data_IF_590161779292
#
_entry.id   IF_590161779292
#
_cell.length_a   1.000
_cell.length_b   1.000
_cell.length_c   1.000
_cell.angle_alpha   90.00
_cell.angle_beta   90.00
_cell.angle_gamma   90.00
#
_symmetry.space_group_name_H-M   'P 1'
#
loop_
_entity.id
_entity.type
_entity.pdbx_description
1 polymer ?
#
# COMPACT_ATOMS: atom_id res chain seq x y z
N UNK A 1 -7.54 -1.86 -18.63
CA UNK A 1 -7.38 -0.30 -18.88
C UNK A 1 -6.37 -0.09 -19.36
N UNK A 2 -6.78 1.72 -19.51
CA UNK A 2 -5.18 2.24 -20.33
C UNK A 2 -5.27 3.58 -19.16
N UNK A 3 -3.27 3.50 -19.66
CA UNK A 3 -2.40 4.41 -18.52
C UNK A 3 -2.01 5.41 -19.20
N UNK A 4 -1.65 6.76 -18.81
CA UNK A 4 -1.16 7.61 -19.44
C UNK A 4 0.67 7.41 -19.71
N UNK A 5 1.29 7.11 -20.85
CA UNK A 5 2.85 6.91 -20.73
C UNK A 5 3.10 8.30 -20.83
N UNK A 6 4.30 8.41 -19.98
CA UNK A 6 5.32 9.46 -20.58
C UNK A 6 6.80 9.53 -20.95
N UNK A 7 7.22 10.05 -21.56
CA UNK A 7 8.86 10.19 -22.30
C UNK A 7 9.18 11.03 -21.26
N UNK A 8 10.61 10.07 -20.12
CA UNK A 8 11.21 10.40 -18.97
C UNK A 8 12.57 10.94 -19.34
N UNK A 9 12.93 11.74 -19.22
CA UNK A 9 14.68 12.10 -19.29
C UNK A 9 15.35 12.51 -17.88
N UNK A 10 15.93 11.43 -17.63
CA UNK A 10 16.92 11.62 -16.20
C UNK A 10 18.01 12.01 -16.61
N UNK A 11 18.76 13.62 -16.49
CA UNK A 11 20.14 13.89 -16.57
C UNK A 11 20.51 12.85 -15.44
N UNK A 12 22.08 12.41 -15.22
CA UNK A 12 22.93 11.89 -14.61
C UNK A 12 23.90 11.56 -14.65
N UNK A 13 25.27 11.99 -13.64
CA UNK A 13 26.23 11.72 -13.64
C UNK A 13 26.56 10.05 -14.53
N UNK A 14 27.76 10.12 -15.48
CA UNK A 14 28.19 8.72 -16.03
C UNK A 14 28.41 7.79 -14.67
N UNK A 15 28.77 7.67 -13.31
CA UNK A 15 29.06 7.10 -12.85
C UNK A 15 28.22 6.77 -11.88
N UNK A 16 26.87 7.50 -12.10
CA UNK A 16 25.15 7.25 -11.18
C UNK A 16 24.18 6.34 -12.13
N UNK A 17 25.03 6.30 -13.85
CA UNK A 17 23.70 5.79 -14.67
C UNK A 17 23.53 4.47 -14.17
N UNK A 18 24.27 3.06 -14.01
CA UNK A 18 23.18 2.16 -13.19
C UNK A 18 22.67 2.03 -12.34
N UNK A 19 22.77 2.67 -11.43
CA UNK A 19 21.75 2.93 -9.87
C UNK A 19 20.16 3.87 -10.68
N UNK A 20 20.78 4.68 -11.74
CA UNK A 20 19.14 5.56 -12.24
C UNK A 20 18.42 4.62 -13.30
N UNK A 21 19.48 3.45 -13.97
CA UNK A 21 18.71 2.50 -14.72
C UNK A 21 17.84 1.30 -13.87
N UNK A 22 18.47 1.05 -13.22
CA UNK A 22 17.42 0.14 -11.81
C UNK A 22 16.51 0.75 -11.41
N UNK A 23 16.47 2.18 -10.89
CA UNK A 23 15.12 2.71 -10.88
C UNK A 23 14.55 2.77 -11.27
N UNK A 24 14.72 3.32 -12.83
CA UNK A 24 13.42 3.63 -13.99
C UNK A 24 13.13 1.97 -14.40
N UNK A 25 13.56 1.12 -14.33
CA UNK A 25 13.40 -0.64 -14.05
C UNK A 25 12.39 -1.01 -13.13
N UNK A 26 12.22 -1.02 -11.94
CA UNK A 26 11.68 -1.13 -10.56
C UNK A 26 10.78 -0.25 -11.00
N UNK A 27 10.55 1.03 -11.31
CA UNK A 27 8.98 1.46 -11.68
C UNK A 27 8.09 1.42 -13.60
N UNK A 28 8.36 0.45 -13.87
CA UNK A 28 7.99 -0.27 -15.33
C UNK A 28 8.55 0.73 -16.62
N UNK A 29 9.51 1.18 -16.36
CA UNK A 29 10.31 2.19 -17.61
C UNK A 29 11.24 1.15 -18.24
N UNK A 30 10.00 1.69 -19.70
CA UNK A 30 11.29 0.88 -20.87
C UNK A 30 12.32 1.73 -21.71
N UNK A 31 13.43 1.39 -21.34
CA UNK A 31 14.64 1.80 -21.69
C UNK A 31 14.65 2.24 -23.90
N UNK A 32 14.72 3.67 -23.56
CA UNK A 32 14.93 3.87 -25.40
C UNK A 32 16.19 4.62 -25.52
N UNK A 33 17.04 5.59 -25.01
CA UNK A 33 18.06 5.91 -25.76
C UNK A 33 19.05 6.78 -24.30
N UNK A 34 20.55 6.53 -24.57
CA UNK A 34 20.94 6.98 -23.93
C UNK A 34 22.18 8.54 -24.63
N UNK A 35 22.00 9.64 -24.26
CA UNK A 35 23.01 10.20 -24.71
C UNK A 35 23.93 10.99 -23.77
N UNK A 36 25.29 11.37 -23.85
CA UNK A 36 26.18 11.94 -23.39
C UNK A 36 25.98 13.49 -23.62
N UNK A 37 26.03 14.31 -22.87
CA UNK A 37 26.01 16.09 -22.35
C UNK A 37 27.68 16.05 -22.60
N UNK A 38 28.44 15.46 -21.74
CA UNK A 38 29.76 15.58 -21.54
C UNK A 38 30.62 14.31 -21.46
N UNK A 39 32.07 14.29 -20.59
CA UNK A 39 32.23 13.48 -20.40
C UNK A 39 31.87 12.41 -19.27
N UNK A 40 31.02 13.47 -18.23
CA UNK A 40 31.04 13.10 -16.95
C UNK A 40 29.61 12.89 -16.74
N UNK A 41 28.78 13.70 -17.77
CA UNK A 41 26.93 13.31 -17.63
C UNK A 41 26.57 13.07 -19.19
N UNK A 42 25.11 12.44 -18.21
CA UNK A 42 24.50 11.50 -19.46
C UNK A 42 22.79 11.76 -19.59
N UNK A 43 22.25 11.97 -20.18
CA UNK A 43 20.91 12.33 -20.60
C UNK A 43 20.22 10.49 -20.65
N UNK A 44 19.67 9.70 -19.80
CA UNK A 44 18.78 8.93 -19.71
C UNK A 44 17.30 9.02 -20.48
N UNK A 45 16.68 8.45 -21.60
CA UNK A 45 15.29 8.07 -21.79
C UNK A 45 14.64 7.22 -21.68
N UNK A 46 13.70 7.34 -21.25
CA UNK A 46 12.75 6.57 -21.22
C UNK A 46 11.48 6.34 -21.36
N UNK A 47 10.37 5.63 -21.59
CA UNK A 47 8.82 5.41 -21.48
C UNK A 47 8.44 4.62 -19.98
N UNK A 48 7.60 5.78 -19.27
CA UNK A 48 6.92 4.99 -18.20
C UNK A 48 5.32 5.65 -17.59
N UNK A 49 5.25 4.94 -16.95
CA UNK A 49 4.01 5.13 -16.58
C UNK A 49 3.80 6.19 -15.68
N UNK A 50 2.88 7.53 -16.01
CA UNK A 50 2.91 8.36 -15.28
C UNK A 50 2.96 8.38 -13.99
N UNK A 51 1.78 7.58 -13.92
CA UNK A 51 1.84 7.18 -11.67
C UNK A 51 2.60 6.35 -11.25
N UNK A 52 3.84 6.04 -12.07
CA UNK A 52 5.16 5.52 -11.28
C UNK A 52 6.20 6.40 -10.64
N UNK A 53 5.75 7.92 -11.83
CA UNK A 53 6.84 9.42 -11.66
C UNK A 53 5.95 10.00 -10.77
N UNK A 54 4.64 10.01 -10.39
CA UNK A 54 4.19 10.76 -9.73
C UNK A 54 4.45 10.63 -8.15
N UNK A 55 4.42 9.82 -7.62
CA UNK A 55 4.82 9.13 -6.46
C UNK A 55 5.86 9.38 -5.81
N UNK A 56 6.68 8.39 -5.41
CA UNK A 56 7.53 8.26 -5.38
C UNK A 56 9.36 8.15 -5.97
N UNK A 57 9.19 8.05 -7.01
CA UNK A 57 10.27 8.27 -7.81
C UNK A 57 11.30 9.39 -7.52
N UNK A 58 10.76 10.81 -7.47
CA UNK A 58 11.61 11.98 -7.43
C UNK A 58 12.21 11.59 -6.06
N UNK A 59 11.67 11.14 -5.23
CA UNK A 59 12.52 11.36 -4.02
C UNK A 59 13.62 10.04 -3.94
N UNK A 60 13.52 9.20 -4.63
CA UNK A 60 13.95 8.19 -4.88
C UNK A 60 15.22 8.17 -5.43
N UNK A 61 14.61 9.06 -6.87
CA UNK A 61 15.65 9.58 -7.49
C UNK A 61 17.06 10.62 -7.10
N UNK A 62 16.61 11.41 -6.22
CA UNK A 62 17.14 12.78 -5.37
C UNK A 62 18.20 11.42 -4.33
N UNK A 63 17.36 10.61 -3.64
CA UNK A 63 18.47 9.72 -2.47
C UNK A 63 19.74 9.30 -3.49
N UNK A 64 18.88 8.12 -4.23
CA UNK A 64 19.98 7.34 -4.99
C UNK A 64 21.37 8.31 -5.65
N UNK A 65 20.68 9.07 -6.00
CA UNK A 65 22.12 10.33 -6.76
C UNK A 65 22.81 10.99 -6.05
N UNK A 66 22.40 10.94 -4.78
CA UNK A 66 22.70 11.91 -4.06
C UNK A 66 22.16 13.53 -3.95
N UNK A 67 21.32 14.00 -4.47
CA UNK A 67 20.65 15.33 -5.28
C UNK A 67 21.40 15.18 -6.64
N UNK A 68 22.30 14.85 -7.02
CA UNK A 68 22.66 15.24 -8.48
C UNK A 68 21.97 14.78 -10.34
N UNK A 69 21.23 13.69 -9.84
CA UNK A 69 20.62 13.83 -11.00
C UNK A 69 19.12 15.10 -10.80
N UNK A 70 18.65 14.72 -11.87
CA UNK A 70 17.45 15.56 -12.35
C UNK A 70 16.53 15.09 -13.02
N UNK A 71 15.33 15.31 -13.35
CA UNK A 71 14.18 14.59 -14.45
C UNK A 71 13.13 15.60 -15.17
N UNK A 72 13.16 15.62 -16.07
CA UNK A 72 11.94 16.31 -16.93
C UNK A 72 11.19 14.85 -17.50
N UNK A 73 9.63 15.61 -17.61
CA UNK A 73 8.98 14.18 -18.30
C UNK A 73 7.90 15.37 -19.41
N UNK A 74 7.05 14.66 -20.50
CA UNK A 74 6.55 14.90 -21.33
C UNK A 74 5.64 13.85 -21.48
N UNK A 75 4.38 14.06 -21.67
CA UNK A 75 3.08 13.62 -21.70
C UNK A 75 3.17 12.98 -23.27
N UNK A 76 3.18 11.45 -23.52
CA UNK A 76 3.21 11.13 -24.65
C UNK A 76 1.38 10.22 -25.51
N UNK A 77 1.14 9.71 -24.73
CA UNK A 77 0.02 8.58 -25.11
C UNK A 77 -0.36 7.58 -24.11
N UNK A 78 -1.61 7.27 -23.89
CA UNK A 78 -2.07 5.95 -23.86
C UNK A 78 -1.84 4.98 -24.02
N UNK A 79 -1.48 3.98 -23.25
CA UNK A 79 -1.14 2.40 -23.42
C UNK A 79 -1.95 1.68 -22.78
N UNK A 80 -2.82 0.49 -23.52
CA UNK A 80 -3.26 -0.50 -22.60
C UNK A 80 -2.30 -1.03 -21.63
N UNK A 81 -2.92 -1.41 -20.42
CA UNK A 81 -2.22 -2.34 -19.66
C UNK A 81 -2.60 -3.35 -18.34
N UNK A 82 -1.80 -4.42 -17.71
CA UNK A 82 -2.49 -4.89 -16.76
C UNK A 82 -3.11 -4.66 -15.74
N UNK A 83 -3.94 -3.32 -15.72
CA UNK A 83 -4.07 -2.47 -14.58
C UNK A 83 -4.91 -3.01 -14.19
N UNK A 84 -4.99 -3.34 -12.69
CA UNK A 84 -6.60 -4.14 -11.83
C UNK A 84 -6.96 -3.37 -10.55
N UNK A 85 -8.28 -3.04 -10.27
CA UNK A 85 -8.76 -2.37 -9.29
C UNK A 85 -8.45 -3.26 -8.18
N UNK A 86 -8.12 -2.51 -7.00
CA UNK A 86 -7.81 -3.04 -5.90
C UNK A 86 -8.86 -2.31 -5.02
N UNK A 87 -10.00 -3.10 -4.18
CA UNK A 87 -10.95 -2.82 -3.29
C UNK A 87 -10.45 -3.20 -1.99
N UNK A 88 -10.67 -2.39 -1.03
CA UNK A 88 -10.09 -2.35 0.40
C UNK A 88 -11.80 -3.28 1.29
N UNK A 89 -12.00 -3.87 2.05
CA UNK A 89 -12.87 -4.50 2.71
C UNK A 89 -12.78 -4.32 4.05
N UNK A 90 -13.53 -3.80 4.71
CA UNK A 90 -12.89 -3.86 6.29
C UNK A 90 -14.22 -4.47 7.40
N UNK A 91 -13.76 -5.32 7.92
CA UNK A 91 -15.34 -6.06 8.28
C UNK A 91 -16.21 -7.27 7.51
N UNK A 92 -15.43 -7.28 6.40
CA UNK A 92 -16.16 -7.94 4.85
C UNK A 92 -16.43 -7.01 4.21
N UNK A 93 -16.93 -5.25 4.63
CA UNK A 93 -17.72 -4.36 3.71
C UNK A 93 -16.55 -3.49 2.98
N UNK A 94 -17.22 -3.66 2.10
CA UNK A 94 -15.98 -2.55 0.46
C UNK A 94 -16.16 -1.42 1.17
N UNK A 95 -14.96 -0.83 1.43
CA UNK A 95 -14.76 0.42 1.42
C UNK A 95 -14.37 1.48 0.32
N UNK A 96 -15.12 1.87 -0.52
CA UNK A 96 -14.35 2.47 -1.76
C UNK A 96 -14.10 3.68 -1.94
N UNK A 97 -13.42 4.52 -1.12
CA UNK A 97 -12.87 5.35 -0.48
C UNK A 97 -11.14 4.91 -0.65
N UNK A 98 -11.03 3.82 -0.04
CA UNK A 98 -9.48 3.04 0.05
C UNK A 98 -9.21 3.06 -1.33
N UNK A 99 -10.04 2.07 -2.60
CA UNK A 99 -9.97 1.59 -3.73
C UNK A 99 -8.46 2.10 -4.45
N UNK A 100 -8.31 1.33 -5.31
CA UNK A 100 -6.94 1.97 -5.53
C UNK A 100 -6.84 1.47 -7.14
N UNK A 101 -6.24 2.23 -7.98
CA UNK A 101 -5.82 0.89 -9.19
C UNK A 101 -4.28 0.87 -9.01
N UNK A 102 -4.14 -0.24 -9.56
CA UNK A 102 -2.40 -0.53 -10.00
C UNK A 102 -1.76 -1.74 -11.13
N UNK A 103 -1.12 -1.50 -11.27
CA UNK A 103 -0.51 -2.86 -11.89
C UNK A 103 -0.08 -4.00 -11.64
N UNK A 104 -0.97 -5.35 -11.85
CA UNK A 104 -1.38 -6.31 -11.56
C UNK A 104 0.23 -7.03 -11.09
N UNK A 105 1.29 -6.71 -11.21
CA UNK A 105 2.80 -7.12 -10.63
C UNK A 105 3.06 -6.61 -9.22
N UNK A 106 2.29 -5.45 -9.05
CA UNK A 106 2.64 -4.52 -7.61
C UNK A 106 1.49 -4.81 -6.72
N UNK A 107 -0.13 -5.06 -7.05
CA UNK A 107 -1.10 -5.04 -6.54
C UNK A 107 -1.29 -6.03 -5.27
N UNK A 108 -0.88 -6.89 -4.90
CA UNK A 108 -0.17 -7.53 -3.79
C UNK A 108 0.55 -6.78 -2.65
N UNK A 109 1.54 -6.02 -3.41
CA UNK A 109 2.59 -4.87 -2.40
C UNK A 109 1.44 -3.32 -2.00
N UNK A 110 0.75 -3.36 -3.07
CA UNK A 110 -0.24 -2.32 -2.78
C UNK A 110 -1.22 -2.68 -2.08
N UNK A 111 -1.76 -3.80 -2.08
CA UNK A 111 -2.65 -4.12 -1.23
C UNK A 111 -2.09 -4.13 0.17
N UNK A 112 -0.80 -5.14 0.73
CA UNK A 112 -0.28 -5.25 1.57
C UNK A 112 -0.34 -4.48 2.56
N UNK A 113 0.48 -3.19 1.65
CA UNK A 113 1.03 -1.90 2.43
C UNK A 113 -0.15 -1.28 2.91
N UNK A 114 -0.98 -0.92 2.16
CA UNK A 114 -2.94 -0.32 2.51
C UNK A 114 -3.09 -0.99 3.47
N UNK A 115 -3.26 -2.64 3.83
CA UNK A 115 -3.89 -3.30 4.65
C UNK A 115 -3.40 -2.87 6.04
N UNK A 116 -1.41 -2.64 5.86
CA UNK A 116 -0.55 -2.94 6.82
C UNK A 116 -1.00 -0.84 7.62
N UNK A 117 -1.34 -0.42 6.91
CA UNK A 117 -1.54 1.56 7.05
C UNK A 117 -3.03 1.51 7.86
N UNK A 118 -4.23 0.90 7.15
CA UNK A 118 -5.11 0.84 7.86
C UNK A 118 -5.14 -0.21 9.16
N UNK A 119 -4.07 -1.12 9.33
CA UNK A 119 -4.21 -1.51 10.73
C UNK A 119 -3.92 -0.57 11.88
N UNK A 120 -2.75 0.42 11.27
CA UNK A 120 -2.20 1.23 12.22
C UNK A 120 -2.90 2.24 12.88
N UNK A 121 -4.00 2.41 11.88
CA UNK A 121 -4.65 3.62 11.82
C UNK A 121 -5.86 3.78 12.47
N UNK A 122 -6.51 2.80 12.14
CA UNK A 122 -8.18 1.90 12.41
C UNK A 122 -7.81 1.83 13.95
N UNK A 123 -8.60 2.54 15.27
CA UNK A 123 -8.50 2.14 16.62
C UNK A 123 -9.04 0.57 16.46
N UNK A 124 -8.17 -0.43 17.56
CA UNK A 124 -9.01 -1.56 18.48
C UNK A 124 -10.20 -1.30 19.00
N UNK A 125 -11.04 -2.09 18.78
CA UNK A 125 -12.57 -2.49 19.02
C UNK A 125 -12.78 -3.59 19.53
N UNK A 126 -14.23 -3.97 20.43
CA UNK A 126 -14.03 -4.98 21.27
C UNK A 126 -14.36 -6.52 20.16
N UNK A 127 -14.25 -6.59 19.21
CA UNK A 127 -14.64 -7.56 18.26
C UNK A 127 -13.07 -7.09 17.21
N UNK A 128 -13.10 -8.59 16.74
CA UNK A 128 -11.49 -8.85 16.03
C UNK A 128 -11.97 -8.02 14.14
N UNK A 129 -11.28 -7.15 14.00
CA UNK A 129 -11.36 -7.01 12.28
C UNK A 129 -10.41 -7.07 11.57
N UNK A 130 -10.94 -7.91 10.81
CA UNK A 130 -10.44 -7.96 9.28
C UNK A 130 -10.05 -7.12 8.27
N UNK A 131 -9.21 -6.88 7.77
CA UNK A 131 -8.68 -6.22 6.92
C UNK A 131 -8.65 -6.83 5.72
N UNK A 132 -9.01 -6.65 4.42
CA UNK A 132 -8.37 -7.49 3.43
C UNK A 132 -8.45 -6.57 1.89
N UNK A 133 -7.15 -6.91 0.86
CA UNK A 133 -7.79 -6.27 -0.03
C UNK A 133 -7.77 -7.38 -1.31
N UNK A 134 -8.67 -7.17 -1.93
CA UNK A 134 -9.22 -7.87 -3.23
C UNK A 134 -9.15 -7.14 -4.36
N UNK A 135 -8.89 -8.09 -5.52
CA UNK A 135 -9.13 -7.67 -6.92
C UNK A 135 -10.23 -9.20 -7.17
N UNK A 136 -10.85 -8.22 -7.97
CA UNK A 136 -12.58 -8.79 -7.96
C UNK A 136 -13.16 -9.80 -7.01
N UNK A 137 -12.64 -11.03 -7.29
CA UNK A 137 -13.85 -11.64 -5.88
C UNK A 137 -12.36 -12.48 -5.29
N UNK A 138 -11.24 -12.25 -5.97
CA UNK A 138 -9.78 -13.00 -5.06
C UNK A 138 -9.44 -11.96 -4.41
N UNK A 139 -9.24 -12.21 -2.74
CA UNK A 139 -8.45 -11.68 -1.69
C UNK A 139 -7.00 -11.78 -1.93
N UNK A 140 -6.04 -10.99 -1.91
CA UNK A 140 -5.11 -10.65 -2.28
C UNK A 140 -3.83 -10.43 -1.13
N UNK A 141 -4.55 -9.57 -0.13
CA UNK A 141 -3.69 -9.36 1.19
C UNK A 141 -4.24 -8.94 2.43
N UNK A 142 -4.19 -9.87 3.32
CA UNK A 142 -5.00 -9.75 4.69
C UNK A 142 -4.14 -9.07 5.95
N UNK A 143 -5.02 -8.04 6.50
CA UNK A 143 -4.11 -7.81 8.28
C UNK A 143 -5.70 -8.08 8.95
N UNK A 144 -5.20 -8.25 10.03
CA UNK A 144 -5.92 -7.87 11.34
C UNK A 144 -5.95 -7.39 12.46
N UNK A 145 -6.57 -6.53 12.60
CA UNK A 145 -6.93 -5.40 13.81
C UNK A 145 -7.25 -6.90 14.96
N UNK A 146 -6.58 -7.12 16.14
CA UNK A 146 -6.81 -7.43 17.62
C UNK A 146 -8.18 -7.09 17.99
N UNK A 147 -8.81 -8.06 18.90
CA UNK A 147 -9.76 -7.15 19.87
C UNK A 147 -9.46 -6.80 20.72
N UNK A 148 -9.95 -5.62 21.74
CA UNK A 148 -9.56 -5.20 22.49
C UNK A 148 -9.71 -6.57 23.95
N UNK A 149 -9.13 -6.80 24.64
CA UNK A 149 -9.33 -7.88 25.61
C UNK A 149 -9.46 -7.22 26.84
N UNK A 150 -10.38 -7.44 27.71
CA UNK A 150 -10.85 -7.31 29.03
C UNK A 150 -10.10 -8.75 29.56
N UNK A 151 -9.30 -8.08 30.53
CA UNK A 151 -9.00 -9.63 32.23
C UNK A 151 -10.87 -9.77 32.84
N UNK A 152 -11.08 -10.56 32.10
CA UNK A 152 -12.32 -11.29 33.02
C UNK A 152 -12.17 -12.15 34.04
N UNK A 153 -10.83 -12.65 33.92
CA UNK A 153 -10.63 -14.07 34.83
C UNK A 153 -9.28 -13.12 36.06
N UNK A 154 -8.73 -12.15 36.02
CA UNK A 154 -7.88 -11.76 36.71
C UNK A 154 -7.92 -11.67 38.59
N UNK A 155 -9.33 -11.38 38.45
CA UNK A 155 -10.26 -11.75 40.36
C UNK A 155 -9.92 -12.87 40.58
N UNK A 156 -10.07 -14.04 39.70
CA UNK A 156 -10.34 -15.52 40.38
C UNK A 156 -8.97 -16.02 40.69
N UNK A 157 -8.62 -15.57 41.93
CA UNK A 157 -7.46 -16.12 42.73
C UNK A 157 -7.80 -17.33 42.60
N UNK A 158 -7.02 -18.31 42.49
CA UNK A 158 -6.83 -19.80 43.13
C UNK A 158 -7.74 -21.19 42.95
N UNK A 159 -8.01 -21.20 41.43
CA UNK A 159 -8.38 -22.42 41.31
C UNK A 159 -9.43 -22.70 40.46
N UNK A 160 -10.73 -22.41 40.33
CA UNK A 160 -12.01 -23.29 39.77
C UNK A 160 -11.43 -22.75 37.79
N UNK A 161 -10.56 -23.56 37.44
CA UNK A 161 -10.46 -23.86 36.15
C UNK A 161 -11.93 -23.85 35.19
N UNK A 162 -12.66 -24.50 35.78
CA UNK A 162 -14.22 -24.10 34.99
C UNK A 162 -14.94 -23.02 34.62
N UNK A 163 -14.63 -22.55 35.91
CA UNK A 163 -15.38 -20.68 35.91
C UNK A 163 -14.55 -20.12 34.73
N UNK A 164 -13.34 -20.48 35.09
CA UNK A 164 -12.80 -19.18 34.66
C UNK A 164 -12.93 -19.88 33.01
N UNK A 165 -12.71 -20.95 32.25
CA UNK A 165 -12.92 -21.56 30.79
C UNK A 165 -14.53 -20.78 30.52
N UNK A 166 -15.82 -20.94 31.00
CA UNK A 166 -17.44 -20.58 31.46
C UNK A 166 -16.86 -18.61 31.18
N UNK A 167 -16.41 -18.07 31.97
CA UNK A 167 -16.02 -17.09 31.46
C UNK A 167 -15.38 -16.21 30.09
N UNK A 168 -14.44 -17.24 29.88
CA UNK A 168 -14.01 -16.78 28.74
C UNK A 168 -14.56 -17.04 27.63
N UNK A 169 -15.34 -18.42 27.51
CA UNK A 169 -16.29 -18.49 26.31
C UNK A 169 -17.50 -17.68 26.74
N UNK A 170 -17.66 -17.21 27.28
CA UNK A 170 -18.70 -15.85 27.38
C UNK A 170 -18.73 -15.31 26.71
N UNK A 171 -16.89 -14.43 26.56
CA UNK A 171 -16.42 -13.42 26.28
C UNK A 171 -16.47 -13.13 25.15
N UNK A 172 -15.97 -14.95 24.54
CA UNK A 172 -15.46 -15.58 23.24
C UNK A 172 -17.08 -15.48 22.18
N UNK A 173 -18.69 -15.67 22.79
CA UNK A 173 -19.27 -15.74 22.58
C UNK A 173 -20.10 -14.26 22.13
N UNK A 174 -19.97 -13.23 22.85
CA UNK A 174 -20.03 -12.11 23.22
C UNK A 174 -19.18 -11.34 21.84
N UNK A 175 -17.94 -11.31 21.44
CA UNK A 175 -17.25 -11.24 20.89
C UNK A 175 -17.76 -11.66 19.57
N UNK A 176 -18.36 -12.90 19.35
CA UNK A 176 -18.78 -13.21 17.96
C UNK A 176 -19.86 -12.09 17.84
N UNK A 177 -20.74 -12.26 18.31
CA UNK A 177 -21.73 -11.71 18.18
C UNK A 177 -21.54 -9.77 17.84
N UNK A 178 -20.99 -9.40 18.48
CA UNK A 178 -20.59 -8.05 18.23
C UNK A 178 -19.88 -8.09 17.01
N UNK A 179 -18.92 -8.73 16.31
CA UNK A 179 -18.56 -8.98 15.13
C UNK A 179 -19.79 -9.07 13.95
N UNK A 180 -20.79 -9.71 14.25
CA UNK A 180 -22.00 -10.20 13.49
C UNK A 180 -22.53 -8.58 13.23
N UNK A 181 -22.99 -7.77 14.49
CA UNK A 181 -23.56 -6.75 14.33
C UNK A 181 -22.95 -5.30 14.47
N UNK A 182 -21.48 -5.46 14.62
CA UNK A 182 -20.51 -3.81 14.83
C UNK A 182 -20.69 -3.27 13.94
N UNK A 183 -20.75 -2.35 13.10
CA UNK A 183 -19.88 -1.91 12.44
C UNK A 183 -18.96 -1.15 12.59
N UNK A 184 -17.70 -1.22 12.04
CA UNK A 184 -16.57 -0.68 12.31
C UNK A 184 -16.68 0.94 12.43
N UNK A 185 -16.31 1.78 13.04
CA UNK A 185 -16.16 3.43 13.06
C UNK A 185 -14.72 3.36 12.64
N UNK A 186 -14.59 4.24 11.39
CA UNK A 186 -13.06 4.18 10.90
C UNK A 186 -13.19 6.04 10.89
N UNK A 187 -12.44 6.39 12.30
CA UNK A 187 -11.83 8.14 12.08
C UNK A 187 -11.91 8.60 10.69
N UNK A 188 -12.12 9.79 10.31
CA UNK A 188 -12.27 10.91 9.75
C UNK A 188 -10.65 11.03 9.04
N UNK A 189 -9.74 11.09 10.12
CA UNK A 189 -8.37 11.36 10.27
C UNK A 189 -7.85 10.06 8.93
N UNK A 190 -8.39 9.21 9.32
CA UNK A 190 -7.88 7.72 9.05
C UNK A 190 -7.68 8.12 7.30
N UNK A 191 -8.62 8.62 6.60
CA UNK A 191 -8.61 9.14 5.36
C UNK A 191 -7.37 9.56 5.07
N UNK A 192 -6.83 10.66 5.46
CA UNK A 192 -6.07 11.68 5.53
C UNK A 192 -4.60 11.11 5.86
N UNK A 193 -4.52 9.75 6.18
CA UNK A 193 -3.42 9.37 7.15
C UNK A 193 -2.83 8.62 5.83
N UNK A 194 -4.05 7.45 5.25
CA UNK A 194 -3.44 6.47 4.16
C UNK A 194 -3.17 7.80 2.99
N UNK A 195 -3.68 8.34 2.97
CA UNK A 195 -3.07 9.59 1.46
C UNK A 195 -1.90 10.18 1.76
N UNK A 196 -1.19 10.48 3.22
CA UNK A 196 -0.30 10.65 3.35
C UNK A 196 0.92 9.66 3.32
N UNK A 197 2.12 9.65 2.50
CA UNK A 197 3.21 8.83 2.35
C UNK A 197 3.95 9.23 4.03
N UNK A 198 4.50 8.12 3.97
CA UNK A 198 5.73 8.09 5.05
C UNK A 198 7.32 8.95 3.84
#
# INVERSE_FOLDING_TARGET
>A
MEEPIVKLEIITRSDMVGEMMKLAQEHRGIYKNQTYIDETRSILTYEIPMAEIITDFYDDLKSRSSGYASMSYEQLNYKRDDLVKIDILVNNERISAFSTIAHRSKAYHVGLELCGKLKEAIPKQLFSIPIQAAVGAKVIARETISAYRKDVTGYLYGGDVTRKNKLLDKQKKGKKKMKEFGKVSIPSETFIDILKKK
#
